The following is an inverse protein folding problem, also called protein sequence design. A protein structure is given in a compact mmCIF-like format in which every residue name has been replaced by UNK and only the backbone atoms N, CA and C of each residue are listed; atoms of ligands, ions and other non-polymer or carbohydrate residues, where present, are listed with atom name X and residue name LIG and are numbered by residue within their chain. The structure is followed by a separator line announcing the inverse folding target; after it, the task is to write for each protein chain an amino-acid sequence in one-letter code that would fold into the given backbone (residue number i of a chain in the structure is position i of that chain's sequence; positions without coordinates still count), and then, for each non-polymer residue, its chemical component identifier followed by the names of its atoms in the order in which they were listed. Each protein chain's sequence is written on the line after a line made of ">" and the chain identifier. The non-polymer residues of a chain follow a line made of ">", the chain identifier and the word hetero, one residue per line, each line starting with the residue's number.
data_IF_214455551807
#
_entry.id   IF_214455551807
#
_cell.length_a   1.000
_cell.length_b   1.000
_cell.length_c   1.000
_cell.angle_alpha   90.00
_cell.angle_beta   90.00
_cell.angle_gamma   90.00
#
_symmetry.space_group_name_H-M   'P 1'
#
loop_
_entity.id
_entity.type
_entity.pdbx_description
1 polymer ?
#
# COMPACT_ATOMS: atom_id res chain seq x y z
N UNK A 1 -42.62 -30.04 8.19
CA UNK A 1 -41.99 -30.58 8.27
C UNK A 1 -41.50 -31.53 7.98
N UNK A 2 -42.55 -32.67 7.62
CA UNK A 2 -42.36 -34.00 6.75
C UNK A 2 -41.99 -33.70 5.04
N UNK A 3 -42.47 -32.88 4.29
CA UNK A 3 -41.83 -32.31 3.22
C UNK A 3 -40.52 -31.80 3.23
N UNK A 4 -39.68 -30.97 4.17
CA UNK A 4 -38.49 -30.93 4.34
C UNK A 4 -37.67 -32.01 4.33
N UNK A 5 -37.73 -32.85 5.35
CA UNK A 5 -36.94 -34.46 5.51
C UNK A 5 -37.11 -34.70 4.30
N UNK A 6 -38.13 -35.23 3.67
CA UNK A 6 -37.97 -36.03 2.44
C UNK A 6 -37.47 -34.78 0.77
N UNK A 7 -37.53 -33.91 1.19
CA UNK A 7 -36.71 -32.81 0.34
C UNK A 7 -34.98 -33.23 0.74
N UNK A 8 -34.53 -33.19 1.86
CA UNK A 8 -33.31 -33.41 2.50
C UNK A 8 -32.98 -35.19 2.21
N UNK A 9 -33.46 -36.07 2.34
CA UNK A 9 -33.47 -37.00 2.10
C UNK A 9 -33.58 -37.86 0.36
N UNK A 10 -34.07 -36.63 -0.57
CA UNK A 10 -33.59 -36.95 -1.74
C UNK A 10 -32.08 -36.62 -1.95
N UNK A 11 -31.47 -35.29 -1.40
CA UNK A 11 -30.56 -35.01 -1.55
C UNK A 11 -29.10 -35.77 -1.01
N UNK A 12 -29.52 -36.75 -0.38
CA UNK A 12 -28.56 -37.70 0.29
C UNK A 12 -28.00 -38.96 -0.73
N UNK A 13 -28.39 -38.82 -2.18
CA UNK A 13 -28.08 -39.79 -2.79
C UNK A 13 -28.14 -39.35 -4.63
N UNK A 14 -27.20 -38.97 -4.96
CA UNK A 14 -26.19 -37.98 -6.30
C UNK A 14 -25.16 -37.61 -6.06
N UNK A 15 -23.90 -38.27 -6.13
CA UNK A 15 -23.26 -38.50 -7.67
C UNK A 15 -23.53 -37.72 -8.51
N UNK A 16 -22.07 -37.30 -8.72
CA UNK A 16 -21.59 -36.44 -9.96
C UNK A 16 -22.24 -34.67 -10.02
N UNK A 17 -21.07 -33.90 -10.20
CA UNK A 17 -21.08 -32.28 -10.33
C UNK A 17 -21.34 -32.09 -11.62
N UNK A 18 -21.29 -32.90 -12.82
CA UNK A 18 -21.77 -33.16 -14.03
C UNK A 18 -23.34 -32.44 -14.49
N UNK A 19 -24.28 -32.61 -13.83
CA UNK A 19 -25.52 -32.35 -14.50
C UNK A 19 -25.74 -30.86 -14.43
N UNK A 20 -24.74 -29.83 -13.37
CA UNK A 20 -24.83 -28.95 -13.73
C UNK A 20 -24.10 -27.79 -14.85
N UNK A 21 -23.47 -28.46 -15.83
CA UNK A 21 -22.73 -28.12 -16.73
C UNK A 21 -23.62 -27.22 -17.75
N UNK A 22 -24.79 -27.15 -17.67
CA UNK A 22 -25.42 -26.63 -18.86
C UNK A 22 -26.49 -25.27 -18.86
N UNK A 23 -25.76 -24.14 -18.46
CA UNK A 23 -26.42 -23.13 -18.68
C UNK A 23 -27.48 -22.41 -17.71
N UNK A 24 -27.58 -22.00 -16.10
CA UNK A 24 -28.66 -21.94 -16.23
C UNK A 24 -28.36 -20.25 -15.91
N UNK A 25 -29.24 -19.63 -16.73
CA UNK A 25 -29.21 -17.87 -16.81
C UNK A 25 -30.17 -17.62 -15.73
N UNK A 26 -29.74 -17.11 -14.44
CA UNK A 26 -30.97 -16.91 -13.15
C UNK A 26 -31.49 -15.78 -13.80
N UNK A 27 -32.81 -15.80 -13.35
CA UNK A 27 -33.76 -14.82 -13.93
C UNK A 27 -33.63 -13.41 -13.28
N UNK A 28 -33.19 -11.98 -13.70
CA UNK A 28 -33.42 -11.09 -13.55
C UNK A 28 -33.72 -10.38 -11.94
N UNK A 29 -34.29 -10.78 -11.66
CA UNK A 29 -35.36 -11.04 -10.34
C UNK A 29 -35.04 -11.91 -9.40
N UNK A 30 -34.38 -12.71 -9.59
CA UNK A 30 -33.70 -13.48 -8.50
C UNK A 30 -32.72 -12.80 -7.60
N UNK A 31 -32.76 -13.34 -6.38
CA UNK A 31 -32.48 -12.55 -5.33
C UNK A 31 -30.75 -12.66 -5.21
N UNK A 32 -29.69 -13.29 -5.84
CA UNK A 32 -28.63 -14.02 -6.32
C UNK A 32 -28.04 -13.58 -7.37
N UNK A 33 -27.23 -13.15 -7.94
CA UNK A 33 -26.37 -12.58 -9.35
C UNK A 33 -25.27 -12.44 -9.42
N UNK A 34 -24.57 -13.18 -10.19
CA UNK A 34 -23.28 -13.00 -10.43
C UNK A 34 -22.84 -11.31 -10.45
N UNK A 35 -21.45 -11.44 -10.21
CA UNK A 35 -20.98 -10.48 -10.47
C UNK A 35 -20.99 -9.97 -12.38
N UNK A 36 -20.57 -10.45 -13.10
CA UNK A 36 -20.30 -10.45 -14.74
C UNK A 36 -21.49 -11.36 -15.43
N UNK A 37 -22.41 -11.32 -15.15
CA UNK A 37 -23.23 -11.75 -15.85
C UNK A 37 -23.00 -12.62 -17.13
N UNK A 38 -22.00 -11.63 -18.07
CA UNK A 38 -21.69 -12.22 -19.42
C UNK A 38 -20.42 -12.73 -19.05
N UNK A 39 -19.55 -13.20 -17.99
CA UNK A 39 -18.50 -13.74 -18.22
C UNK A 39 -18.82 -15.76 -18.74
N UNK A 40 -17.91 -15.59 -19.31
CA UNK A 40 -18.11 -17.49 -19.81
C UNK A 40 -17.83 -18.36 -18.77
N UNK A 41 -17.96 -19.23 -18.45
CA UNK A 41 -18.00 -20.07 -17.35
C UNK A 41 -17.03 -21.77 -18.00
N UNK A 42 -16.15 -21.84 -17.49
CA UNK A 42 -14.99 -22.72 -17.53
C UNK A 42 -15.57 -23.99 -17.22
N UNK A 43 -14.57 -25.32 -17.39
CA UNK A 43 -14.57 -26.04 -16.63
C UNK A 43 -14.00 -26.27 -15.24
N UNK A 44 -14.76 -26.18 -13.91
CA UNK A 44 -14.80 -26.17 -13.20
C UNK A 44 -14.92 -24.88 -12.15
N UNK A 45 -16.01 -24.08 -12.99
CA UNK A 45 -16.25 -23.31 -12.16
C UNK A 45 -17.79 -22.65 -11.72
N UNK A 46 -17.70 -22.27 -10.49
CA UNK A 46 -18.93 -22.49 -10.03
C UNK A 46 -19.62 -21.98 -10.66
N UNK A 47 -21.47 -22.22 -11.10
CA UNK A 47 -22.15 -21.15 -12.46
C UNK A 47 -22.72 -20.61 -11.32
N UNK A 48 -22.86 -20.28 -10.37
CA UNK A 48 -23.62 -18.87 -9.85
C UNK A 48 -22.60 -18.04 -9.80
N UNK A 49 -21.26 -17.90 -9.21
CA UNK A 49 -20.90 -16.81 -9.19
C UNK A 49 -19.77 -16.94 -10.47
N UNK A 50 -19.32 -18.03 -11.42
CA UNK A 50 -19.04 -18.09 -13.04
C UNK A 50 -17.40 -17.95 -12.45
N UNK A 51 -17.24 -18.64 -11.54
CA UNK A 51 -15.76 -18.64 -10.72
C UNK A 51 -15.16 -17.58 -10.48
N UNK A 52 -16.01 -16.61 -9.91
CA UNK A 52 -15.57 -15.22 -9.37
C UNK A 52 -15.68 -15.56 -7.54
N UNK A 53 -16.41 -16.10 -7.46
CA UNK A 53 -16.50 -16.21 -5.42
C UNK A 53 -17.25 -15.58 -4.78
N UNK A 54 -17.50 -14.49 -5.59
CA UNK A 54 -18.69 -13.61 -4.60
C UNK A 54 -19.94 -13.52 -5.80
N UNK A 55 -20.97 -13.03 -5.09
CA UNK A 55 -22.17 -13.07 -6.07
C UNK A 55 -23.03 -11.46 -5.50
N UNK A 56 -23.53 -10.87 -6.15
CA UNK A 56 -24.43 -9.79 -5.95
C UNK A 56 -25.79 -10.10 -5.25
N UNK A 57 -26.36 -9.63 -3.99
CA UNK A 57 -27.61 -10.10 -3.24
C UNK A 57 -28.71 -8.80 -3.16
N UNK A 58 -29.88 -9.58 -3.49
CA UNK A 58 -31.00 -8.09 -3.52
C UNK A 58 -31.76 -8.93 -2.57
N UNK A 59 -31.36 -8.06 -1.19
CA UNK A 59 -32.68 -7.92 0.13
C UNK A 59 -33.39 -7.17 0.47
N UNK A 60 -34.65 -6.75 0.50
CA UNK A 60 -35.50 -5.56 0.75
C UNK A 60 -34.97 -4.70 0.02
N UNK A 61 -34.74 -4.57 -1.63
CA UNK A 61 -34.53 -3.92 -2.30
C UNK A 61 -32.94 -2.91 -2.61
N UNK A 62 -32.40 -3.64 -1.52
CA UNK A 62 -30.67 -2.91 -1.35
C UNK A 62 -30.13 -4.31 -2.13
N UNK A 63 -29.24 -3.85 -3.10
CA UNK A 63 -27.90 -4.61 -3.38
C UNK A 63 -26.79 -4.61 -2.89
N UNK A 64 -26.23 -5.68 -2.36
CA UNK A 64 -25.13 -5.92 -1.52
C UNK A 64 -23.92 -6.60 -2.07
N UNK A 65 -23.14 -7.15 -1.87
CA UNK A 65 -22.23 -8.35 -2.25
C UNK A 65 -21.76 -9.56 -1.17
N UNK A 66 -22.01 -10.67 -1.36
CA UNK A 66 -21.54 -11.69 -0.29
C UNK A 66 -20.87 -12.82 -1.13
N UNK A 67 -19.94 -13.51 -0.42
CA UNK A 67 -19.63 -14.73 -0.83
C UNK A 67 -20.37 -15.50 -1.45
N UNK A 68 -19.93 -16.23 -2.59
CA UNK A 68 -20.46 -17.23 -3.17
C UNK A 68 -20.57 -17.96 -2.22
N UNK A 69 -22.13 -19.65 -2.24
CA UNK A 69 -21.55 -20.34 -1.09
C UNK A 69 -20.62 -21.84 -1.56
N UNK A 70 -19.84 -21.42 -2.79
CA UNK A 70 -18.69 -22.26 -3.39
C UNK A 70 -17.31 -21.98 -2.76
N UNK A 71 -17.62 -20.79 -1.60
CA UNK A 71 -16.03 -19.75 -1.35
C UNK A 71 -16.66 -20.25 0.31
N UNK A 72 -17.61 -21.13 0.54
CA UNK A 72 -17.91 -20.94 2.55
C UNK A 72 -16.68 -20.65 3.57
N UNK A 73 -15.52 -21.43 2.98
CA UNK A 73 -14.35 -20.67 4.17
C UNK A 73 -13.80 -19.64 3.92
N UNK A 74 -14.19 -18.38 4.09
CA UNK A 74 -12.99 -17.57 4.85
C UNK A 74 -13.92 -15.93 4.96
N UNK A 75 -14.27 -16.10 6.56
CA UNK A 75 -15.03 -14.69 7.06
C UNK A 75 -14.19 -13.63 7.15
N UNK A 76 -12.84 -13.46 6.67
CA UNK A 76 -11.94 -12.74 6.67
C UNK A 76 -12.06 -11.41 6.05
N UNK A 77 -12.55 -12.21 4.57
CA UNK A 77 -12.47 -11.66 3.22
C UNK A 77 -13.79 -10.43 3.15
N UNK A 78 -14.91 -11.02 3.48
CA UNK A 78 -16.06 -9.97 3.55
C UNK A 78 -15.63 -8.99 4.50
N UNK A 79 -15.37 -8.80 5.74
CA UNK A 79 -15.14 -7.69 6.32
C UNK A 79 -14.32 -6.93 6.14
N UNK A 80 -13.71 -7.35 5.13
CA UNK A 80 -11.93 -6.35 4.20
C UNK A 80 -13.02 -5.55 2.95
N UNK A 81 -13.96 -6.16 2.53
CA UNK A 81 -14.54 -5.38 1.28
C UNK A 81 -15.66 -4.11 1.87
N UNK A 82 -16.58 -4.62 2.92
CA UNK A 82 -17.29 -3.69 3.75
C UNK A 82 -16.25 -2.49 3.67
N UNK A 83 -15.16 -2.48 4.61
CA UNK A 83 -13.98 -1.56 4.92
C UNK A 83 -13.77 -0.77 3.94
N UNK A 84 -13.26 -1.13 2.58
CA UNK A 84 -12.76 -0.88 2.11
C UNK A 84 -14.02 0.11 0.78
N UNK A 85 -14.64 -0.25 1.00
CA UNK A 85 -15.98 0.63 0.62
C UNK A 85 -15.97 1.99 1.39
N UNK A 86 -16.61 1.80 2.71
CA UNK A 86 -16.56 2.96 3.36
C UNK A 86 -15.40 4.02 2.56
N UNK A 87 -13.87 3.59 2.99
CA UNK A 87 -13.17 4.66 2.67
C UNK A 87 -12.67 5.18 1.07
N UNK A 88 -13.37 3.94 0.53
CA UNK A 88 -13.40 4.80 -1.10
C UNK A 88 -14.33 5.82 -1.11
N UNK A 89 -15.78 6.06 -0.61
CA UNK A 89 -16.96 7.04 -0.35
C UNK A 89 -16.30 8.24 -0.05
N UNK A 90 -15.73 8.17 1.65
CA UNK A 90 -15.08 9.20 2.20
C UNK A 90 -14.06 9.99 1.21
N UNK A 91 -13.47 9.29 0.20
CA UNK A 91 -12.03 10.45 -0.36
C UNK A 91 -12.91 10.74 -1.35
N UNK A 92 -14.03 10.24 -2.11
CA UNK A 92 -14.63 11.25 -2.99
C UNK A 92 -15.12 12.46 -2.84
N UNK A 93 -15.58 12.19 -1.53
CA UNK A 93 -16.36 13.76 -0.96
C UNK A 93 -15.31 15.12 -0.88
N UNK A 94 -13.75 14.33 -0.47
CA UNK A 94 -12.43 15.10 0.05
C UNK A 94 -12.14 15.84 -1.62
N UNK A 95 -12.08 14.97 -2.25
CA UNK A 95 -11.68 15.29 -4.24
C UNK A 95 -12.83 16.70 -4.31
N UNK A 96 -13.57 16.54 -4.62
CA UNK A 96 -14.75 17.78 -4.62
C UNK A 96 -14.48 18.62 -4.11
N UNK A 97 -14.17 18.65 -2.92
CA UNK A 97 -13.74 19.93 -2.30
C UNK A 97 -12.48 20.51 -2.69
N UNK A 98 -11.31 20.04 -3.20
CA UNK A 98 -9.87 20.75 -3.63
C UNK A 98 -9.75 21.45 -4.69
N UNK A 99 -11.04 20.88 -5.37
CA UNK A 99 -10.98 21.74 -6.92
C UNK A 99 -11.48 22.99 -7.07
N UNK A 100 -11.44 24.09 -6.07
CA UNK A 100 -11.91 25.04 -6.25
C UNK A 100 -11.57 26.22 -5.49
N UNK A 101 -10.06 26.22 -5.53
CA UNK A 101 -9.46 27.37 -4.90
C UNK A 101 -8.18 27.58 -5.68
N UNK A 102 -8.18 28.66 -6.93
CA UNK A 102 -6.89 29.06 -7.55
C UNK A 102 -6.35 29.96 -6.08
N UNK A 103 -5.33 30.31 -5.22
CA UNK A 103 -4.32 30.40 -4.76
C UNK A 103 -3.53 32.16 -5.03
N UNK A 104 -4.13 32.68 -4.27
CA UNK A 104 -3.60 34.23 -3.64
C UNK A 104 -2.38 33.74 -3.28
N UNK A 105 -0.92 34.77 -3.22
CA UNK A 105 0.22 34.36 -3.01
C UNK A 105 -0.21 34.76 -1.27
N UNK A 106 -0.35 34.00 -0.34
CA UNK A 106 -0.62 34.01 1.01
C UNK A 106 0.92 34.41 2.03
N UNK A 107 0.97 35.93 2.57
CA UNK A 107 2.11 36.00 3.27
C UNK A 107 2.24 35.35 4.73
N UNK A 108 3.02 34.77 4.97
CA UNK A 108 2.71 34.28 5.94
C UNK A 108 4.31 34.82 7.22
N UNK A 109 3.86 35.19 8.53
CA UNK A 109 5.00 35.66 9.04
C UNK A 109 4.76 35.30 10.95
N UNK A 110 5.60 35.67 11.19
CA UNK A 110 6.24 34.94 12.67
C UNK A 110 5.33 35.62 13.74
N UNK A 111 4.63 34.95 14.56
CA UNK A 111 3.70 35.79 15.83
C UNK A 111 3.97 37.28 16.22
N UNK A 112 5.64 36.94 16.44
CA UNK A 112 6.32 37.87 17.39
C UNK A 112 7.40 38.16 16.34
N UNK A 113 6.90 39.58 15.25
CA UNK A 113 7.75 39.72 14.12
C UNK A 113 8.47 40.97 14.49
N UNK A 114 8.34 40.97 16.51
CA UNK A 114 9.46 42.34 16.20
C UNK A 114 10.22 41.72 17.74
N UNK A 115 10.12 40.27 17.72
CA UNK A 115 10.98 39.52 19.16
C UNK A 115 12.68 39.44 18.73
N UNK A 116 13.72 40.13 19.08
CA UNK A 116 15.25 39.52 18.85
C UNK A 116 14.91 37.82 18.88
N UNK A 117 15.54 37.84 17.68
CA UNK A 117 16.04 36.50 17.69
C UNK A 117 17.63 36.07 18.41
N UNK A 118 17.13 34.85 19.18
CA UNK A 118 18.16 34.13 20.32
C UNK A 118 19.02 33.58 19.61
N UNK A 119 20.11 33.50 20.30
CA UNK A 119 21.03 32.32 19.45
C UNK A 119 20.48 30.91 19.54
N UNK A 120 20.39 30.17 18.93
CA UNK A 120 20.01 28.53 18.61
C UNK A 120 18.36 28.56 18.24
N UNK A 121 17.73 29.91 18.00
CA UNK A 121 15.93 30.07 17.60
C UNK A 121 16.43 29.97 15.79
N UNK A 122 15.02 29.68 15.72
CA UNK A 122 14.58 29.29 14.15
C UNK A 122 14.50 30.98 13.46
N UNK A 123 15.74 31.34 12.22
CA UNK A 123 15.10 33.01 12.64
C UNK A 123 13.41 32.87 11.24
N UNK A 124 13.03 32.38 10.79
CA UNK A 124 12.06 32.58 10.29
C UNK A 124 10.20 32.29 10.84
N UNK A 125 10.49 31.51 12.51
CA UNK A 125 9.19 31.55 13.46
C UNK A 125 10.15 31.89 14.90
N UNK A 126 11.25 32.45 14.42
CA UNK A 126 12.13 33.21 16.19
C UNK A 126 11.77 32.09 17.06
N UNK A 127 11.71 30.50 16.86
CA UNK A 127 11.43 29.87 18.18
C UNK A 127 10.29 29.01 18.51
N UNK A 128 9.30 30.14 17.70
CA UNK A 128 8.02 29.85 18.54
C UNK A 128 7.08 28.41 17.56
N UNK A 129 8.27 27.79 16.07
CA UNK A 129 7.60 26.73 16.02
C UNK A 129 6.37 27.07 14.61
N UNK A 130 5.72 27.99 14.64
CA UNK A 130 4.77 28.23 13.94
C UNK A 130 4.75 29.66 13.50
N UNK A 131 4.05 29.48 12.21
CA UNK A 131 3.91 30.99 11.30
C UNK A 131 2.29 31.31 11.15
N UNK A 132 1.69 32.75 11.08
CA UNK A 132 0.47 32.54 10.95
C UNK A 132 0.39 33.48 9.65
N UNK A 133 -1.10 33.59 8.89
CA UNK A 133 -1.15 34.80 7.91
C UNK A 133 -2.95 35.25 8.08
N UNK A 134 -2.76 36.35 8.00
CA UNK A 134 -4.46 36.53 7.52
C UNK A 134 -5.29 36.93 6.12
N UNK A 135 -6.44 35.78 6.61
CA UNK A 135 -6.62 35.30 4.42
C UNK A 135 -7.90 35.60 5.25
N UNK A 136 -8.72 36.68 4.35
CA UNK A 136 -9.89 37.01 3.87
C UNK A 136 -10.55 37.53 5.42
N UNK A 137 -9.38 38.25 6.54
CA UNK A 137 -10.09 38.84 8.05
C UNK A 137 -10.17 37.41 8.52
N UNK A 138 -9.30 36.28 8.71
CA UNK A 138 -9.18 35.14 9.67
C UNK A 138 -7.45 34.52 9.96
N UNK A 139 -7.50 34.20 11.13
CA UNK A 139 -6.44 34.18 11.09
C UNK A 139 -6.19 32.78 11.08
N UNK A 140 -5.06 32.17 10.30
CA UNK A 140 -4.47 31.40 9.75
C UNK A 140 -2.82 31.13 10.63
N UNK A 141 -2.97 29.40 10.96
CA UNK A 141 -1.86 29.18 11.67
C UNK A 141 -1.02 28.25 11.10
N UNK A 142 -0.12 27.86 10.55
CA UNK A 142 0.77 26.69 9.97
C UNK A 142 2.02 26.33 10.80
N UNK A 143 2.67 25.09 10.82
CA UNK A 143 4.00 24.84 11.61
C UNK A 143 4.86 25.52 10.21
N UNK A 144 6.11 26.02 11.57
CA UNK A 144 7.37 26.62 10.57
C UNK A 144 7.99 24.77 10.29
N UNK A 145 8.87 25.64 9.07
CA UNK A 145 9.74 24.64 8.58
C UNK A 145 10.99 23.24 9.31
N UNK A 146 11.06 24.66 10.55
CA UNK A 146 11.68 24.07 11.15
C UNK A 146 11.25 23.13 12.46
N UNK A 147 10.13 23.47 12.55
CA UNK A 147 9.27 22.03 13.31
C UNK A 147 9.62 20.68 12.85
N UNK A 148 9.29 20.74 11.01
CA UNK A 148 9.34 19.61 10.03
C UNK A 148 10.86 19.14 10.40
N UNK A 149 11.68 20.12 10.04
CA UNK A 149 13.08 19.80 10.07
C UNK A 149 13.82 18.64 11.15
N UNK A 150 12.61 19.67 12.54
CA UNK A 150 13.38 18.46 13.99
C UNK A 150 12.63 17.07 14.16
N UNK A 151 11.33 17.24 13.74
CA UNK A 151 10.70 15.80 13.29
C UNK A 151 11.94 15.22 12.77
N UNK A 152 11.85 15.13 11.58
CA UNK A 152 12.54 14.96 10.56
C UNK A 152 13.96 14.37 11.24
N UNK A 153 14.58 14.83 12.26
CA UNK A 153 15.95 14.95 12.96
C UNK A 153 15.58 13.83 13.64
N UNK A 154 14.77 14.26 14.60
CA UNK A 154 14.28 12.65 15.67
C UNK A 154 14.09 12.06 15.02
N UNK A 155 13.20 11.24 14.11
CA UNK A 155 12.51 10.54 13.59
C UNK A 155 14.10 9.89 12.53
N UNK A 156 14.87 10.13 12.15
CA UNK A 156 16.18 9.88 11.24
C UNK A 156 16.83 8.97 12.58
N UNK A 157 17.03 9.93 13.60
CA UNK A 157 18.19 9.28 15.00
C UNK A 157 17.18 7.72 15.23
N UNK A 158 16.04 7.75 15.61
CA UNK A 158 15.02 6.86 15.51
C UNK A 158 15.11 5.60 14.49
N UNK A 159 15.25 5.30 13.76
CA UNK A 159 15.31 4.71 12.55
C UNK A 159 16.60 4.03 12.35
N UNK A 160 17.71 4.42 12.52
CA UNK A 160 18.78 3.30 12.53
C UNK A 160 19.07 3.61 10.78
N UNK A 161 19.07 4.57 9.97
CA UNK A 161 19.44 4.61 8.92
C UNK A 161 19.89 6.14 8.36
N UNK A 162 19.82 6.72 9.28
CA UNK A 162 20.58 8.17 9.16
C UNK A 162 21.65 8.33 8.24
N UNK A 163 22.60 7.39 8.11
CA UNK A 163 23.81 7.17 6.86
C UNK A 163 23.21 7.09 5.90
N UNK A 164 22.58 5.99 5.69
CA UNK A 164 21.70 5.63 3.97
C UNK A 164 21.18 6.85 3.85
N UNK A 165 20.41 7.55 4.01
CA UNK A 165 19.55 8.73 3.96
C UNK A 165 20.47 10.28 3.80
N UNK A 166 21.15 10.06 3.96
CA UNK A 166 22.66 10.91 3.71
C UNK A 166 23.19 10.87 2.30
N UNK A 167 24.01 9.23 2.26
CA UNK A 167 24.45 9.09 1.15
C UNK A 167 23.52 8.32 -0.53
N UNK A 168 22.62 8.43 0.13
CA UNK A 168 21.60 7.81 -1.05
C UNK A 168 19.93 8.71 -1.48
N UNK A 169 20.84 9.72 -1.78
CA UNK A 169 19.59 10.86 -2.36
C UNK A 169 19.44 10.92 -3.92
N UNK A 170 18.46 11.66 -4.03
CA UNK A 170 18.14 12.22 -5.88
C UNK A 170 19.41 12.71 -6.34
N UNK A 171 19.61 13.54 -5.78
CA UNK A 171 21.36 14.04 -6.28
C UNK A 171 22.18 13.25 -6.91
N UNK A 172 22.93 12.12 -5.65
CA UNK A 172 23.74 11.51 -5.77
C UNK A 172 23.31 10.21 -7.15
N UNK A 173 21.95 9.88 -7.05
CA UNK A 173 21.34 8.61 -8.28
C UNK A 173 21.99 9.44 -9.70
N UNK A 174 22.35 8.52 -10.01
CA UNK A 174 23.29 9.09 -11.93
C UNK A 174 22.39 7.97 -12.44
N UNK A 175 22.47 8.72 -13.72
CA UNK A 175 21.10 8.24 -14.41
C UNK A 175 21.97 8.43 -16.09
N UNK A 176 22.85 7.68 -16.47
CA UNK A 176 23.63 7.38 -17.93
C UNK A 176 22.50 6.66 -18.50
N UNK A 177 21.71 6.06 -18.56
CA UNK A 177 20.53 5.53 -19.67
C UNK A 177 19.02 6.12 -19.02
N UNK A 178 18.41 6.49 -20.16
CA UNK A 178 17.04 6.50 -19.98
C UNK A 178 16.25 5.86 -19.41
N UNK A 179 16.52 4.54 -18.59
CA UNK A 179 15.50 3.83 -18.11
C UNK A 179 15.90 4.28 -16.73
N UNK A 180 16.72 4.61 -15.99
CA UNK A 180 17.34 5.61 -14.75
C UNK A 180 16.81 6.93 -14.73
N UNK A 181 16.73 7.42 -15.75
CA UNK A 181 16.49 8.91 -15.57
C UNK A 181 14.79 8.84 -15.72
N UNK A 182 13.95 7.65 -16.28
CA UNK A 182 12.32 7.82 -16.25
C UNK A 182 12.24 7.40 -14.64
N UNK A 183 13.01 6.67 -14.00
CA UNK A 183 12.72 5.88 -12.72
C UNK A 183 13.12 6.85 -11.87
N UNK A 184 13.92 7.95 -12.03
CA UNK A 184 14.19 9.09 -11.07
C UNK A 184 13.14 10.30 -11.50
N UNK A 185 12.76 10.44 -12.40
CA UNK A 185 11.60 11.45 -13.05
C UNK A 185 9.86 10.96 -11.97
N UNK A 186 9.56 9.26 -12.47
CA UNK A 186 8.55 8.90 -11.92
C UNK A 186 9.03 8.73 -10.11
N UNK A 187 9.92 8.50 -9.56
CA UNK A 187 9.98 9.12 -7.98
C UNK A 187 10.27 9.84 -7.79
N UNK A 188 10.15 11.03 -8.47
CA UNK A 188 9.85 12.36 -8.31
C UNK A 188 8.91 13.40 -7.86
N UNK A 189 7.82 12.23 -9.01
CA UNK A 189 6.25 12.34 -9.14
C UNK A 189 5.86 11.94 -8.26
N UNK A 190 6.52 10.99 -7.84
CA UNK A 190 5.50 10.01 -6.80
C UNK A 190 5.46 11.11 -5.43
N UNK A 191 5.78 11.59 -5.01
CA UNK A 191 6.39 12.91 -3.97
C UNK A 191 4.99 14.06 -3.60
N UNK A 192 4.75 13.99 -4.52
CA UNK A 192 3.27 14.02 -4.73
C UNK A 192 2.05 13.37 -4.89
N UNK A 193 1.85 12.15 -4.11
CA UNK A 193 1.19 11.61 -3.69
C UNK A 193 0.86 11.03 -2.06
N UNK A 194 -0.52 10.90 -2.21
CA UNK A 194 -1.15 10.28 -0.90
C UNK A 194 -1.90 9.40 -0.84
N UNK A 195 -2.04 8.69 -1.50
CA UNK A 195 -2.47 7.42 -1.79
C UNK A 195 -2.47 6.41 -2.40
N UNK A 196 -0.99 6.43 -3.51
CA UNK A 196 -0.06 5.41 -4.03
C UNK A 196 0.52 5.11 -3.36
N UNK A 197 1.60 3.48 -3.37
CA UNK A 197 2.65 2.84 -3.36
C UNK A 197 3.51 3.17 -4.30
N UNK A 198 4.88 3.01 -4.04
CA UNK A 198 5.97 2.74 -4.82
C UNK A 198 6.49 1.54 -5.22
N UNK A 199 7.06 0.78 -6.32
CA UNK A 199 7.72 -0.31 -6.34
C UNK A 199 8.20 -0.18 -6.67
N UNK A 200 9.57 -0.91 -6.89
CA UNK A 200 10.58 -1.12 -7.99
C UNK A 200 11.73 -2.61 -7.57
N UNK A 201 10.94 -3.20 -8.63
CA UNK A 201 11.16 -4.65 -9.18
C UNK A 201 12.24 -5.27 -9.61
N UNK A 202 12.85 -6.83 -10.09
CA UNK A 202 13.53 -7.17 -10.65
C UNK A 202 14.85 -6.93 -10.60
N UNK A 203 16.01 -6.77 -11.15
CA UNK A 203 17.29 -7.15 -11.43
C UNK A 203 18.00 -6.56 -10.17
N UNK A 204 18.93 -7.36 -9.70
CA UNK A 204 19.50 -6.78 -8.80
C UNK A 204 20.66 -5.60 -9.01
N UNK A 205 21.08 -5.06 -8.14
CA UNK A 205 22.45 -3.56 -8.35
C UNK A 205 21.80 -2.66 -9.39
N UNK A 206 20.85 -2.68 -9.91
CA UNK A 206 19.78 -1.52 -10.67
C UNK A 206 19.65 0.03 -9.91
N UNK A 207 19.88 0.28 -8.33
CA UNK A 207 19.59 1.24 -7.76
C UNK A 207 18.53 1.10 -7.24
N UNK A 208 18.00 0.33 -6.90
CA UNK A 208 16.29 -0.09 -6.28
C UNK A 208 16.43 0.72 -4.70
N UNK A 209 17.46 0.11 -3.75
CA UNK A 209 17.50 0.35 -2.92
C UNK A 209 17.88 2.05 -2.76
N UNK A 210 18.51 2.85 -3.71
CA UNK A 210 19.22 4.40 -3.38
C UNK A 210 17.59 4.66 -3.64
N UNK A 211 17.17 4.54 -4.77
CA UNK A 211 15.95 5.33 -5.17
C UNK A 211 15.18 5.34 -3.62
N UNK A 212 14.41 3.90 -3.58
CA UNK A 212 13.27 3.78 -2.26
C UNK A 212 14.35 4.96 -0.84
N UNK A 213 15.06 4.77 -1.37
CA UNK A 213 15.88 5.46 0.16
C UNK A 213 16.01 7.10 -0.03
N UNK A 214 16.33 7.36 -1.29
CA UNK A 214 16.00 9.09 -1.93
C UNK A 214 14.41 9.50 -1.27
N UNK A 215 13.72 8.42 -1.95
CA UNK A 215 12.23 8.88 -1.64
C UNK A 215 11.51 9.31 -0.36
N UNK A 216 11.98 8.07 0.26
CA UNK A 216 12.16 8.07 1.90
C UNK A 216 13.00 9.34 2.58
N UNK A 217 14.15 9.74 2.39
CA UNK A 217 14.71 10.68 2.92
C UNK A 217 13.93 12.24 2.00
N UNK A 218 12.88 11.91 0.89
CA UNK A 218 12.42 13.29 0.85
C UNK A 218 11.04 13.54 1.79
N UNK A 219 10.49 11.95 1.54
CA UNK A 219 9.01 12.52 2.75
C UNK A 219 9.47 12.33 4.23
N UNK A 220 10.60 12.20 4.96
CA UNK A 220 11.57 12.26 6.15
C UNK A 220 11.57 14.29 5.83
N UNK A 221 12.04 14.58 4.87
CA UNK A 221 12.28 16.23 5.20
C UNK A 221 11.14 16.91 5.29
N UNK A 222 9.89 16.33 4.76
CA UNK A 222 8.41 16.50 4.39
C UNK A 222 7.65 16.48 5.86
N UNK A 223 8.54 16.01 6.62
CA UNK A 223 7.90 15.87 8.47
C UNK A 223 7.11 14.54 8.43
N UNK A 224 7.05 13.75 7.08
CA UNK A 224 6.29 12.12 7.48
C UNK A 224 6.74 11.55 8.38
N UNK A 225 6.32 11.24 8.92
CA UNK A 225 6.91 9.68 10.07
C UNK A 225 6.89 8.59 8.82
N UNK A 226 8.28 8.22 8.96
CA UNK A 226 8.95 6.66 8.26
C UNK A 226 9.56 5.78 8.91
N UNK A 227 9.08 4.76 8.26
CA UNK A 227 9.68 3.56 8.41
C UNK A 227 10.73 3.03 7.74
N UNK A 228 11.95 2.19 7.91
CA UNK A 228 12.14 1.37 6.78
C UNK A 228 12.73 -0.04 7.85
N UNK A 229 12.70 -1.21 6.62
CA UNK A 229 12.85 -2.28 7.36
C UNK A 229 13.68 -2.95 6.24
N UNK A 230 14.63 -3.77 6.58
CA UNK A 230 15.06 -5.27 6.06
C UNK A 230 14.16 -6.09 6.11
N UNK A 231 13.41 -6.46 5.04
CA UNK A 231 12.56 -7.71 5.16
C UNK A 231 13.05 -9.36 5.73
N UNK A 232 14.24 -9.15 5.61
CA UNK A 232 14.68 -10.40 5.84
C UNK A 232 14.72 -10.67 7.35
N UNK A 233 14.96 -9.06 7.81
CA UNK A 233 15.41 -9.30 9.24
C UNK A 233 14.34 -8.84 10.03
N UNK A 234 13.56 -8.30 9.83
CA UNK A 234 12.20 -7.68 10.77
C UNK A 234 11.38 -8.88 10.72
N UNK A 235 11.51 -10.05 9.56
CA UNK A 235 10.35 -11.19 9.15
C UNK A 235 10.63 -11.96 10.19
N UNK A 236 12.21 -12.17 10.50
CA UNK A 236 12.70 -13.01 11.38
C UNK A 236 12.02 -12.66 12.99
N UNK A 237 12.18 -11.38 13.18
CA UNK A 237 11.90 -10.86 14.35
C UNK A 237 10.23 -10.87 14.43
N UNK A 238 9.68 -10.54 13.64
CA UNK A 238 8.22 -10.60 13.24
C UNK A 238 7.66 -11.88 14.30
N UNK A 239 8.45 -13.34 13.39
CA UNK A 239 7.74 -14.63 13.65
C UNK A 239 8.29 -15.17 14.98
N UNK A 240 9.34 -14.69 15.66
CA UNK A 240 9.78 -15.19 16.57
C UNK A 240 9.10 -14.52 18.05
N UNK A 241 8.43 -13.70 17.85
CA UNK A 241 7.37 -12.99 18.49
C UNK A 241 6.15 -13.16 18.66
N UNK A 242 5.53 -13.82 17.59
CA UNK A 242 4.27 -14.12 17.37
C UNK A 242 3.40 -14.87 18.07
N UNK A 243 3.93 -15.47 19.16
CA UNK A 243 3.18 -15.96 21.00
C UNK A 243 3.13 -15.02 21.89
N UNK A 244 3.47 -13.91 21.41
CA UNK A 244 3.97 -12.67 22.60
C UNK A 244 3.01 -11.80 22.34
N UNK A 245 1.52 -11.75 22.44
CA UNK A 245 0.62 -10.73 22.09
C UNK A 245 0.99 -9.48 22.12
N UNK A 246 0.91 -8.78 23.27
CA UNK A 246 1.58 -7.81 23.64
C UNK A 246 3.14 -7.38 22.87
N UNK A 247 4.15 -7.79 22.85
CA UNK A 247 5.30 -7.45 22.23
C UNK A 247 5.44 -7.50 20.93
N UNK A 248 4.06 -8.41 20.07
CA UNK A 248 4.39 -8.91 18.92
C UNK A 248 3.26 -7.18 18.01
N UNK A 249 2.46 -7.04 18.83
CA UNK A 249 1.69 -5.87 18.57
C UNK A 249 2.66 -4.84 18.58
N UNK A 250 3.64 -4.61 19.77
CA UNK A 250 4.68 -3.35 19.60
C UNK A 250 5.63 -3.33 18.72
N UNK A 251 5.87 -4.18 17.94
CA UNK A 251 6.80 -4.67 16.56
C UNK A 251 6.22 -4.34 15.47
N UNK A 252 4.87 -4.77 15.38
CA UNK A 252 4.79 -4.84 14.26
C UNK A 252 3.51 -3.32 13.97
N UNK A 253 2.70 -2.87 15.49
CA UNK A 253 2.44 -1.48 14.91
C UNK A 253 2.69 -0.41 14.46
N UNK A 254 4.26 -0.32 14.63
CA UNK A 254 5.14 0.76 13.50
C UNK A 254 4.89 0.79 12.19
N UNK A 255 5.03 -1.01 11.72
CA UNK A 255 4.91 -1.23 10.28
C UNK A 255 3.69 -0.52 9.66
N UNK A 256 2.31 -1.48 10.82
CA UNK A 256 0.88 -0.87 10.16
C UNK A 256 0.68 0.96 10.06
N UNK A 257 1.12 1.67 11.35
CA UNK A 257 0.56 2.62 11.57
C UNK A 257 1.55 3.99 10.67
N UNK A 258 3.01 4.12 10.32
CA UNK A 258 3.55 4.74 10.14
C UNK A 258 3.34 5.53 8.50
N UNK A 259 3.21 6.79 8.67
CA UNK A 259 2.99 7.45 7.55
C UNK A 259 3.69 7.16 5.66
N UNK A 260 4.57 6.57 6.28
CA UNK A 260 5.44 6.07 4.98
C UNK A 260 6.14 5.00 5.41
N UNK A 261 6.32 3.93 5.35
CA UNK A 261 7.23 2.31 5.14
C UNK A 261 7.37 1.84 3.99
N UNK A 262 8.72 2.25 4.33
CA UNK A 262 10.13 1.28 3.20
C UNK A 262 10.17 -0.03 4.19
N UNK A 263 9.75 -1.19 2.53
CA UNK A 263 10.06 -2.36 3.16
C UNK A 263 11.87 -2.80 1.74
N UNK A 264 12.53 -3.26 2.13
CA UNK A 264 13.67 -3.12 1.18
C UNK A 264 13.35 -5.23 1.01
N UNK A 265 14.21 -5.37 0.08
CA UNK A 265 14.73 -6.94 -0.25
C UNK A 265 13.23 -7.34 0.11
N UNK A 266 12.10 -7.18 -0.15
CA UNK A 266 10.27 -7.81 -0.17
C UNK A 266 10.68 -8.96 -0.56
N UNK A 267 9.72 -10.24 0.49
CA UNK A 267 10.09 -11.05 -0.37
C UNK A 267 11.68 -11.66 -0.61
N UNK A 268 12.63 -11.31 -0.64
CA UNK A 268 14.02 -12.09 -0.87
C UNK A 268 14.57 -13.15 -0.13
N UNK A 269 14.40 -14.27 -0.73
CA UNK A 269 14.73 -15.85 -0.27
C UNK A 269 16.00 -15.83 -0.67
N UNK A 270 16.59 -17.23 -0.32
CA UNK A 270 17.47 -17.91 -1.25
C UNK A 270 17.41 -17.91 -2.50
N UNK A 271 18.09 -18.59 -3.20
CA UNK A 271 18.14 -18.66 -4.76
C UNK A 271 16.73 -19.43 -5.34
N UNK A 272 15.86 -19.39 -6.01
CA UNK A 272 14.54 -20.32 -6.24
C UNK A 272 13.80 -20.81 -5.18
N UNK A 273 14.07 -20.27 -3.94
CA UNK A 273 12.67 -20.65 -2.66
C UNK A 273 12.12 -19.93 -2.63
N UNK A 274 10.62 -20.41 -2.30
CA UNK A 274 9.25 -19.52 -2.05
C UNK A 274 9.60 -19.04 -0.48
N UNK A 275 8.93 -17.83 -0.39
CA UNK A 275 8.83 -17.54 0.79
C UNK A 275 7.73 -18.54 1.73
N UNK A 276 8.20 -18.76 3.18
CA UNK A 276 7.38 -19.81 3.91
C UNK A 276 5.90 -18.80 3.89
N UNK A 277 5.15 -20.02 4.35
CA UNK A 277 3.64 -19.51 4.81
C UNK A 277 3.81 -18.42 5.81
N UNK A 278 4.46 -18.21 6.65
CA UNK A 278 4.64 -17.61 8.07
C UNK A 278 5.37 -16.23 7.42
N UNK A 279 5.68 -15.88 6.57
CA UNK A 279 6.20 -14.75 5.95
C UNK A 279 5.25 -14.45 5.09
N UNK A 280 4.63 -15.01 4.61
CA UNK A 280 3.13 -14.57 3.62
C UNK A 280 2.09 -14.29 4.47
N UNK A 281 1.87 -15.06 5.84
CA UNK A 281 1.18 -14.67 6.46
C UNK A 281 1.09 -12.94 7.23
N UNK A 282 2.52 -12.66 7.79
CA UNK A 282 2.79 -11.56 7.69
C UNK A 282 2.78 -10.55 6.79
N UNK A 283 3.39 -10.53 5.74
CA UNK A 283 3.12 -10.02 4.85
C UNK A 283 2.18 -9.28 4.86
N UNK A 284 0.96 -10.31 4.51
CA UNK A 284 -0.43 -10.08 4.05
C UNK A 284 -0.96 -9.42 5.48
N UNK A 285 -0.75 -9.55 6.66
CA UNK A 285 -1.14 -9.01 7.46
C UNK A 285 -1.05 -7.00 7.51
N UNK A 286 0.37 -6.89 7.24
CA UNK A 286 1.15 -5.73 6.71
C UNK A 286 0.42 -4.57 5.45
N UNK A 287 0.24 -5.53 4.94
CA UNK A 287 0.01 -5.16 3.56
C UNK A 287 -1.63 -4.89 3.22
N UNK A 288 -2.58 -6.04 4.22
CA UNK A 288 -3.79 -5.26 4.29
C UNK A 288 -4.31 -4.39 4.96
N UNK A 289 -3.90 -4.04 6.35
CA UNK A 289 -4.10 -3.30 7.00
C UNK A 289 -3.37 -1.75 6.36
N UNK A 290 -2.72 -1.50 5.61
CA UNK A 290 -1.70 -0.61 4.85
C UNK A 290 -3.09 -0.44 4.03
N UNK A 291 -3.21 -1.57 3.32
CA UNK A 291 -4.03 -1.30 1.78
C UNK A 291 -5.81 -0.67 2.25
N UNK A 292 -6.37 -1.12 3.39
CA UNK A 292 -7.42 -1.00 3.81
C UNK A 292 -7.08 0.73 4.24
N UNK A 293 -6.16 1.01 4.80
CA UNK A 293 -6.24 2.13 5.70
C UNK A 293 -5.80 3.44 4.85
N UNK A 294 -6.50 4.12 4.39
CA UNK A 294 -6.12 5.36 3.32
C UNK A 294 -4.70 6.62 3.95
N UNK A 295 -3.99 6.92 3.25
CA UNK A 295 -2.97 7.73 3.42
C UNK A 295 -1.82 7.30 4.05
N UNK A 296 -2.02 5.80 4.06
CA UNK A 296 -0.56 5.02 4.22
C UNK A 296 0.53 4.47 2.92
N UNK A 297 1.77 5.16 2.98
CA UNK A 297 2.08 5.41 1.66
C UNK A 297 3.20 3.97 2.13
N UNK A 298 3.46 3.19 0.91
CA UNK A 298 4.36 1.66 1.47
C UNK A 298 5.35 1.98 -0.11
N UNK A 299 6.57 1.64 0.18
CA UNK A 299 7.05 1.65 -0.54
C UNK A 299 8.31 0.33 -0.81
N UNK A 300 8.59 -0.26 -1.66
CA UNK A 300 8.84 -1.57 -2.39
C UNK A 300 9.81 -1.23 -3.01
N UNK A 301 11.30 -2.18 -2.23
CA UNK A 301 12.50 -2.67 -3.37
C UNK A 301 12.29 -3.96 -3.12
N UNK A 302 12.30 -5.13 -4.43
CA UNK A 302 12.52 -6.00 -4.40
C UNK A 302 13.17 -6.63 -5.65
N UNK A 303 13.85 -8.31 -5.37
CA UNK A 303 14.56 -8.41 -6.86
C UNK A 303 12.96 -9.31 -7.68
N UNK A 304 12.01 -9.62 -7.24
CA UNK A 304 10.39 -10.11 -8.13
C UNK A 304 10.30 -8.75 -8.81
N UNK A 305 9.48 -9.19 -10.13
CA UNK A 305 8.37 -8.56 -10.54
C UNK A 305 7.21 -8.61 -9.42
N UNK A 306 5.96 -7.57 -9.88
CA UNK A 306 4.92 -7.49 -9.21
C UNK A 306 4.25 -9.24 -9.96
N UNK A 307 4.10 -9.85 -11.14
CA UNK A 307 3.64 -10.88 -11.22
C UNK A 307 4.33 -11.97 -10.93
N UNK A 308 5.69 -12.05 -10.16
CA UNK A 308 6.49 -13.06 -8.97
C UNK A 308 5.83 -12.48 -8.09
N UNK A 309 5.03 -12.02 -7.49
CA UNK A 309 4.28 -11.55 -6.50
C UNK A 309 3.30 -12.24 -6.23
N UNK A 310 2.46 -11.78 -7.56
CA UNK A 310 1.10 -12.48 -7.55
C UNK A 310 0.97 -14.11 -7.35
N UNK A 311 2.08 -14.86 -8.04
CA UNK A 311 2.49 -15.54 -7.97
C UNK A 311 2.76 -16.80 -6.63
N UNK A 312 3.59 -15.56 -5.67
CA UNK A 312 3.63 -16.15 -4.20
C UNK A 312 2.30 -15.64 -3.48
N UNK A 313 1.65 -14.84 -3.79
CA UNK A 313 0.41 -14.33 -2.88
C UNK A 313 -0.60 -13.76 -3.64
N UNK A 314 -1.59 -13.84 -4.37
CA UNK A 314 -2.56 -13.16 -5.39
C UNK A 314 -2.93 -12.04 -4.94
N UNK A 315 -3.53 -12.35 -3.14
CA UNK A 315 -4.28 -11.68 -2.70
C UNK A 315 -3.49 -10.02 -2.21
N UNK A 316 -1.85 -10.35 -1.81
CA UNK A 316 -0.57 -9.49 -1.63
C UNK A 316 -0.40 -8.53 -2.89
N UNK A 317 -0.22 -9.73 -3.78
CA UNK A 317 0.22 -9.20 -5.19
C UNK A 317 -0.27 -8.17 -5.91
N UNK A 318 -2.06 -8.39 -6.25
CA UNK A 318 -3.56 -7.90 -6.57
C UNK A 318 -3.31 -6.30 -5.80
N UNK A 319 -3.11 -6.17 -4.50
CA UNK A 319 -3.12 -5.01 -3.72
C UNK A 319 -2.24 -3.95 -4.07
N UNK A 320 -0.80 -4.91 -3.78
CA UNK A 320 0.64 -3.93 -4.65
C UNK A 320 0.11 -3.59 -5.65
N UNK A 321 -0.53 -4.45 -6.65
CA UNK A 321 -0.43 -3.75 -8.02
C UNK A 321 -1.74 -2.85 -8.48
N UNK A 322 -2.10 -2.52 -7.87
CA UNK A 322 -3.49 -1.71 -8.07
C UNK A 322 -2.92 -0.37 -7.03
N UNK A 323 -2.51 -0.39 -5.91
CA UNK A 323 -1.70 1.07 -5.35
C UNK A 323 -0.61 1.33 -5.83
N UNK A 324 0.15 0.56 -6.61
CA UNK A 324 1.49 1.28 -7.57
C UNK A 324 1.30 1.22 -9.03
N UNK A 325 -0.05 1.12 -9.08
CA UNK A 325 -0.56 2.22 -11.04
C UNK A 325 0.22 3.25 -10.77
N UNK A 326 0.88 3.29 -12.03
CA UNK A 326 1.57 4.63 -11.70
C UNK A 326 2.87 4.72 -11.45
N UNK A 327 2.94 4.07 -10.20
CA UNK A 327 4.83 4.12 -10.49
C UNK A 327 5.15 2.75 -9.45
N UNK A 328 4.65 1.85 -11.08
CA UNK A 328 5.19 0.16 -10.66
C UNK A 328 6.83 0.60 -11.56
N UNK A 329 7.65 0.01 -11.15
CA UNK A 329 8.96 0.54 -11.73
C UNK A 329 9.78 -1.02 -11.87
N UNK A 330 9.40 -2.04 -13.07
CA UNK A 330 10.47 -3.12 -13.13
C UNK A 330 11.13 -2.81 -13.89
N UNK A 331 12.48 -3.73 -13.19
CA UNK A 331 13.39 -3.30 -14.18
C UNK A 331 13.87 -5.05 -14.57
N UNK A 332 13.99 -4.92 -16.29
CA UNK A 332 14.25 -6.53 -16.48
C UNK A 332 15.80 -6.38 -16.69
N UNK A 333 15.69 -8.49 -16.24
CA UNK A 333 17.71 -8.45 -16.30
C UNK A 333 18.10 -7.87 -17.79
N UNK A 334 19.38 -7.52 -17.44
CA UNK A 334 20.57 -6.75 -18.83
C UNK A 334 22.21 -6.90 -18.08
N UNK A 335 22.92 -7.32 -18.31
CA UNK A 335 24.51 -7.53 -18.14
C UNK A 335 25.27 -6.16 -17.65
N UNK A 336 24.05 -5.12 -18.56
CA UNK A 336 25.08 -3.88 -18.12
C UNK A 336 24.64 -2.84 -17.18
N UNK A 337 23.34 -3.50 -16.54
CA UNK A 337 22.38 -2.68 -15.51
C UNK A 337 22.70 -2.82 -13.79
N UNK A 338 23.39 -3.65 -13.71
CA UNK A 338 23.87 -4.49 -12.56
C UNK A 338 25.23 -3.28 -12.17
N UNK A 339 24.88 -2.12 -11.75
CA UNK A 339 25.73 -0.84 -11.43
C UNK A 339 26.79 -1.37 -10.70
N UNK A 340 27.01 -2.39 -9.38
CA UNK A 340 27.80 -2.86 -8.59
C UNK A 340 29.02 -3.64 -9.73
N UNK A 341 29.01 -4.02 -10.92
CA UNK A 341 29.50 -4.87 -11.91
C UNK A 341 30.08 -4.30 -13.12
N UNK A 342 29.84 -3.07 -12.80
CA UNK A 342 30.39 -1.89 -13.84
C UNK A 342 32.04 -1.88 -14.01
N UNK A 343 32.59 -2.20 -14.82
CA UNK A 343 34.02 -1.66 -15.17
C UNK A 343 34.62 -0.10 -14.43
N UNK A 344 35.32 0.11 -13.51
CA UNK A 344 35.29 1.29 -13.36
C UNK A 344 36.35 1.61 -14.57
N UNK A 345 35.70 3.01 -15.22
CA UNK A 345 35.99 3.42 -16.15
C UNK A 345 37.80 4.27 -15.95
#
# INVERSE_FOLDING_TARGET
>A
MQQVMEIMEQFKNHKSMEIYSKGVDFPSDFPIQPIHPDKPIKEGDCPICRGDGIVKVFENGIQHYAACICNKHNEQVGKAVEIMHRIQKMQRERKEQKTNKKSEEIQWQPFHTNAPIKEGDCPICRGEGHLRAMINGYEYIKRCVCIEKKIAMEQLQRTGIAESIKRYTFDSFQTPEEWQERLKQRALQFLNETNKWFFVGGQVGCGKTHICTAILGKFLKMGKSVKYIIWTNEIVRLKANKMDDENYQRIINPLLTTQVLYIDDFFKTEKDKRPSEADIRTAFEIINYRYVNSGLITIFSTEKTVDDIIDIDEAIGSRIHEKTKGYRNVILKDEGRNWRLRKEK
#
